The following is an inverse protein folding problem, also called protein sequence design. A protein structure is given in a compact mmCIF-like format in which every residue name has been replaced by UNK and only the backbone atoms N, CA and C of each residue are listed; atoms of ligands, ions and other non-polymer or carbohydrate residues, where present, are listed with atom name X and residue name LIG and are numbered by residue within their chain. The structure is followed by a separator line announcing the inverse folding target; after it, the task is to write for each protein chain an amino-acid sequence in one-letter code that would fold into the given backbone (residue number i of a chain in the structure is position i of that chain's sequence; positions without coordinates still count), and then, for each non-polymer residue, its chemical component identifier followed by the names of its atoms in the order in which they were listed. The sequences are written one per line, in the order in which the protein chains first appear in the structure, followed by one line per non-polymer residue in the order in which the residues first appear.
data_IF_383603807477
#
_entry.id   IF_383603807477
#
_cell.length_a   1.000
_cell.length_b   1.000
_cell.length_c   1.000
_cell.angle_alpha   90.00
_cell.angle_beta   90.00
_cell.angle_gamma   90.00
#
_symmetry.space_group_name_H-M   'P 1'
#
loop_
_entity.id
_entity.type
_entity.pdbx_description
1 polymer ?
#
# COMPACT_ATOMS: atom_id res chain seq x y z
N UNK A 1 -24.23 6.62 12.94
CA UNK A 1 -23.40 7.45 13.66
C UNK A 1 -21.70 6.95 13.22
N UNK A 2 -20.81 7.78 13.59
CA UNK A 2 -19.70 8.34 12.79
C UNK A 2 -18.56 7.08 13.33
N UNK A 3 -19.25 6.51 14.25
CA UNK A 3 -18.41 5.11 14.94
C UNK A 3 -18.78 4.07 13.95
N UNK A 4 -19.90 3.78 14.14
CA UNK A 4 -20.45 2.86 13.16
C UNK A 4 -19.92 2.65 11.41
N UNK A 5 -19.83 4.56 10.79
CA UNK A 5 -19.20 4.00 9.66
C UNK A 5 -17.80 3.73 9.53
N UNK A 6 -16.84 3.63 10.81
CA UNK A 6 -15.86 3.36 11.05
C UNK A 6 -15.67 1.95 11.26
N UNK A 7 -16.50 1.69 11.68
CA UNK A 7 -16.62 -0.24 11.75
C UNK A 7 -16.81 -1.04 10.57
N UNK A 8 -17.69 -0.16 10.04
CA UNK A 8 -18.06 -1.03 8.66
C UNK A 8 -17.23 -0.59 7.35
N UNK A 9 -16.21 0.65 7.59
CA UNK A 9 -15.06 0.63 6.96
C UNK A 9 -14.24 -0.08 7.17
N UNK A 10 -13.85 -0.47 8.34
CA UNK A 10 -12.98 -1.57 9.21
C UNK A 10 -13.47 -3.03 8.34
N UNK A 11 -14.49 -3.82 8.58
CA UNK A 11 -15.10 -4.88 7.81
C UNK A 11 -15.08 -4.79 6.69
N UNK A 12 -15.38 -3.87 6.10
CA UNK A 12 -15.14 -3.74 4.69
C UNK A 12 -13.90 -4.20 3.85
N UNK A 13 -12.78 -3.41 4.23
CA UNK A 13 -11.53 -3.88 3.93
C UNK A 13 -11.17 -4.99 4.67
N UNK A 14 -11.08 -5.53 5.68
CA UNK A 14 -10.68 -7.01 5.90
C UNK A 14 -11.68 -7.88 4.81
N UNK A 15 -12.85 -7.93 4.81
CA UNK A 15 -13.52 -8.73 3.72
C UNK A 15 -12.72 -8.70 2.76
N UNK A 16 -12.39 -7.37 1.85
CA UNK A 16 -12.44 -7.39 0.67
C UNK A 16 -10.79 -7.55 0.63
N UNK A 17 -10.12 -7.91 1.45
CA UNK A 17 -8.82 -8.26 1.68
C UNK A 17 -8.16 -9.39 2.27
N UNK A 18 -9.31 -10.22 2.50
CA UNK A 18 -9.20 -11.43 2.95
C UNK A 18 -8.22 -12.58 2.96
N UNK A 19 -7.92 -12.97 1.39
CA UNK A 19 -6.71 -13.96 0.97
C UNK A 19 -5.62 -13.28 1.17
N UNK A 20 -5.36 -11.58 0.65
CA UNK A 20 -3.61 -11.57 1.02
C UNK A 20 -3.26 -11.50 2.64
N UNK A 21 -4.63 -10.70 3.37
CA UNK A 21 -4.50 -10.82 4.75
C UNK A 21 -4.29 -12.29 5.61
N UNK A 22 -4.11 -12.85 5.03
CA UNK A 22 -4.20 -14.56 5.29
C UNK A 22 -2.60 -14.94 5.15
N UNK A 23 -1.77 -14.42 4.25
CA UNK A 23 -0.57 -14.91 3.85
C UNK A 23 0.12 -14.58 5.16
N UNK A 24 0.98 -15.03 4.98
CA UNK A 24 2.81 -14.94 5.96
C UNK A 24 4.12 -14.92 5.02
N UNK A 25 4.94 -14.35 5.13
CA UNK A 25 6.05 -13.73 4.86
C UNK A 25 7.05 -15.04 4.53
N UNK A 26 6.18 -16.29 4.68
CA UNK A 26 6.43 -17.88 4.13
C UNK A 26 5.94 -18.31 3.16
N UNK A 27 4.57 -18.01 3.17
CA UNK A 27 3.98 -18.26 1.82
C UNK A 27 3.53 -17.64 1.08
N UNK A 28 4.07 -16.47 1.04
CA UNK A 28 3.74 -15.12 0.08
C UNK A 28 4.76 -15.51 -1.58
N UNK A 29 4.67 -15.51 -2.47
CA UNK A 29 5.10 -15.54 -3.68
C UNK A 29 5.50 -14.12 -4.58
N UNK A 30 6.25 -14.39 -5.58
CA UNK A 30 6.03 -13.04 -6.16
C UNK A 30 4.98 -12.67 -6.92
N UNK A 31 3.51 -13.79 -7.18
CA UNK A 31 2.56 -13.78 -8.36
C UNK A 31 1.47 -13.15 -7.20
N UNK A 32 1.49 -13.00 -5.70
CA UNK A 32 0.78 -12.22 -4.92
C UNK A 32 1.00 -10.76 -4.92
N UNK A 33 2.07 -9.97 -5.86
CA UNK A 33 2.33 -9.14 -5.69
C UNK A 33 1.15 -7.52 -5.90
N UNK A 34 0.66 -7.96 -7.14
CA UNK A 34 -0.56 -7.69 -7.01
C UNK A 34 -1.24 -7.01 -6.24
N UNK A 35 -2.15 -8.52 -5.42
CA UNK A 35 -3.20 -8.34 -4.55
C UNK A 35 -2.68 -7.42 -3.44
N UNK A 36 -1.36 -8.07 -2.77
CA UNK A 36 -0.65 -7.22 -2.11
C UNK A 36 -1.06 -5.04 -2.24
N UNK A 37 -0.42 -4.92 -3.59
CA UNK A 37 -0.52 -3.56 -3.82
C UNK A 37 -1.85 -2.88 -3.81
N UNK A 38 -2.84 -4.20 -4.04
CA UNK A 38 -4.48 -3.08 -4.34
C UNK A 38 -4.62 -3.29 -2.78
N UNK A 39 -4.32 -4.13 -1.96
CA UNK A 39 -4.51 -3.95 -0.50
C UNK A 39 -3.87 -2.66 0.21
N UNK A 40 -2.50 -2.27 -0.40
CA UNK A 40 -1.93 -1.20 0.17
C UNK A 40 -2.73 -0.03 -0.22
N UNK A 41 -2.84 0.04 -2.06
CA UNK A 41 -3.33 1.47 -2.37
C UNK A 41 -5.00 1.71 -1.70
N UNK A 42 -5.66 0.70 -1.33
CA UNK A 42 -7.19 0.67 -0.51
C UNK A 42 -6.67 1.34 0.63
N UNK A 43 -5.85 0.83 1.05
CA UNK A 43 -5.21 1.24 2.98
C UNK A 43 -4.86 2.80 2.88
N UNK A 44 -4.18 3.40 1.35
CA UNK A 44 -4.27 4.66 1.28
C UNK A 44 -5.18 5.76 1.15
N UNK A 45 -6.54 5.15 0.83
CA UNK A 45 -7.01 5.78 0.28
C UNK A 45 -8.32 5.53 1.83
N UNK A 46 -8.32 4.98 2.54
CA UNK A 46 -9.29 4.80 4.19
C UNK A 46 -8.91 6.43 4.79
N UNK A 47 -9.77 6.52 5.26
CA UNK A 47 -9.78 7.92 6.32
C UNK A 47 -8.51 7.70 7.50
N UNK A 48 -8.39 8.57 7.98
CA UNK A 48 -7.11 8.43 9.09
C UNK A 48 -7.71 7.65 10.38
N UNK A 49 -8.86 8.09 10.97
CA UNK A 49 -9.23 7.16 11.82
C UNK A 49 -9.97 5.60 11.57
N UNK A 50 -9.96 5.42 10.40
CA UNK A 50 -9.70 3.87 10.14
C UNK A 50 -8.53 3.65 9.61
N UNK A 51 -7.48 3.98 9.42
CA UNK A 51 -6.26 3.33 9.29
C UNK A 51 -5.52 3.03 10.99
N UNK A 52 -5.95 4.18 11.73
CA UNK A 52 -5.61 3.89 13.03
C UNK A 52 -6.33 2.32 13.77
N UNK A 53 -7.11 2.02 13.26
CA UNK A 53 -7.76 0.52 13.42
C UNK A 53 -7.09 -0.66 12.56
N UNK A 54 -5.99 -0.22 11.58
CA UNK A 54 -5.73 -1.24 10.74
C UNK A 54 -4.11 -1.53 10.28
N UNK A 55 -3.83 -0.70 11.88
CA UNK A 55 -2.54 -0.50 11.69
C UNK A 55 -1.51 -2.15 11.54
N UNK A 56 -2.68 -3.10 11.81
CA UNK A 56 -1.79 -4.58 12.00
C UNK A 56 -1.75 -4.99 10.75
N UNK A 57 -2.84 -5.10 9.87
CA UNK A 57 -3.27 -4.96 8.69
C UNK A 57 -1.94 -4.47 7.32
N UNK A 58 -2.16 -2.86 7.86
CA UNK A 58 -0.59 -2.45 7.01
C UNK A 58 0.80 -3.20 7.22
N UNK A 59 1.05 -3.12 8.71
CA UNK A 59 2.30 -3.72 8.80
C UNK A 59 2.59 -5.41 8.19
N UNK A 60 1.45 -6.18 8.27
CA UNK A 60 0.94 -7.15 7.48
C UNK A 60 1.88 -7.44 6.27
N UNK A 61 0.86 -6.32 5.77
CA UNK A 61 1.08 -5.81 4.07
C UNK A 61 2.20 -5.75 3.79
N UNK A 62 3.33 -4.57 4.43
CA UNK A 62 4.32 -3.84 4.36
C UNK A 62 5.29 -4.99 4.32
N UNK A 63 5.41 -5.90 5.79
CA UNK A 63 6.03 -7.27 5.51
C UNK A 63 6.36 -8.32 4.43
N UNK A 64 4.64 -8.48 3.75
CA UNK A 64 4.51 -9.36 2.29
C UNK A 64 5.42 -8.77 0.98
N UNK A 65 5.31 -7.60 1.40
CA UNK A 65 5.90 -6.44 0.16
C UNK A 65 7.28 -6.88 -0.15
N UNK A 66 8.00 -6.70 1.23
CA UNK A 66 9.45 -6.15 1.65
C UNK A 66 9.99 -8.18 1.15
N UNK A 67 9.13 -8.67 1.61
CA UNK A 67 9.66 -10.56 1.36
C UNK A 67 9.30 -10.68 -0.37
N UNK A 68 8.45 -10.25 -0.69
CA UNK A 68 8.37 -10.18 -2.43
C UNK A 68 9.41 -9.46 -3.25
N UNK A 69 9.77 -8.56 -2.80
CA UNK A 69 10.77 -7.26 -3.19
C UNK A 69 12.27 -8.08 -2.97
N UNK A 70 12.06 -9.19 -1.99
CA UNK A 70 13.61 -10.01 -1.41
C UNK A 70 13.94 -10.36 -2.88
N UNK A 71 12.64 -11.51 -3.10
CA UNK A 71 12.74 -12.34 -4.37
C UNK A 71 12.96 -11.77 -5.88
N UNK A 72 12.72 -10.43 -6.01
CA UNK A 72 12.73 -10.03 -7.30
C UNK A 72 14.28 -9.56 -7.45
N UNK A 73 15.34 -9.21 -8.36
CA UNK A 73 15.83 -8.36 -8.98
C UNK A 73 16.18 -7.53 -8.52
N UNK A 74 16.98 -6.72 -8.18
CA UNK A 74 17.11 -5.31 -7.62
C UNK A 74 16.82 -4.06 -8.74
N UNK A 75 17.15 -4.49 -9.78
CA UNK A 75 17.35 -4.01 -11.25
C UNK A 75 15.78 -3.40 -12.25
N UNK A 76 15.19 -4.97 -11.48
CA UNK A 76 13.61 -4.61 -11.85
C UNK A 76 12.99 -3.76 -11.07
N UNK A 77 13.39 -3.58 -9.63
CA UNK A 77 12.56 -2.85 -8.46
C UNK A 77 12.84 -1.91 -9.12
N UNK A 78 14.08 -1.02 -9.18
CA UNK A 78 14.28 0.40 -9.74
C UNK A 78 13.60 0.43 -10.75
N UNK A 79 13.16 0.13 -11.93
CA UNK A 79 12.74 0.16 -12.59
C UNK A 79 11.15 0.39 -12.62
N UNK A 80 10.70 -0.75 -11.97
CA UNK A 80 9.22 -0.65 -11.76
C UNK A 80 8.46 0.53 -10.99
N UNK A 81 9.65 0.66 -9.59
CA UNK A 81 9.66 1.77 -8.91
C UNK A 81 9.76 3.81 -9.63
N UNK A 82 10.60 3.47 -10.84
CA UNK A 82 10.48 4.89 -11.50
C UNK A 82 9.39 5.17 -12.72
N UNK A 83 9.03 4.07 -12.65
CA UNK A 83 8.02 3.67 -13.78
C UNK A 83 6.16 4.14 -12.98
N UNK A 84 6.08 3.48 -11.87
CA UNK A 84 4.75 3.74 -11.23
C UNK A 84 4.65 4.17 -10.63
N UNK A 85 5.58 5.49 -10.42
CA UNK A 85 6.03 6.81 -9.61
C UNK A 85 6.31 7.80 -10.30
N UNK A 86 6.58 7.52 -11.56
CA UNK A 86 6.87 8.86 -12.59
C UNK A 86 6.14 10.27 -12.39
N UNK A 87 5.12 10.05 -12.31
CA UNK A 87 4.31 11.65 -11.67
C UNK A 87 4.68 12.05 -10.68
N UNK A 88 4.77 11.49 -9.27
CA UNK A 88 5.25 11.77 -7.99
C UNK A 88 6.96 12.31 -8.20
N UNK A 89 7.33 11.68 -8.94
CA UNK A 89 8.98 11.81 -9.40
C UNK A 89 9.17 13.37 -10.22
N UNK A 90 8.07 13.86 -10.83
CA UNK A 90 7.98 15.01 -11.73
C UNK A 90 7.49 15.80 -10.92
N UNK A 91 6.92 15.94 -10.13
CA UNK A 91 6.56 17.31 -9.15
C UNK A 91 8.01 17.86 -8.94
N UNK A 92 7.16 18.77 -8.63
CA UNK A 92 8.72 19.76 -8.01
C UNK A 92 8.08 20.70 -7.25
N UNK A 93 8.60 21.87 -6.46
CA UNK A 93 7.82 22.80 -5.55
C UNK A 93 7.27 23.49 -6.21
N UNK A 94 7.26 23.99 -7.19
CA UNK A 94 6.50 24.58 -8.24
C UNK A 94 4.86 24.33 -8.82
N UNK A 95 5.02 22.55 -9.05
CA UNK A 95 4.32 21.99 -9.50
C UNK A 95 3.01 21.04 -8.86
N UNK A 96 3.60 20.69 -7.64
CA UNK A 96 3.09 20.57 -6.38
C UNK A 96 1.24 20.98 -6.14
N UNK A 97 0.42 20.33 -6.15
CA UNK A 97 -0.44 20.61 -5.59
C UNK A 97 -1.17 19.87 -4.36
N UNK A 98 -2.07 20.49 -3.77
CA UNK A 98 -3.22 19.28 -2.46
C UNK A 98 -3.53 17.83 -3.56
N UNK A 99 -3.88 18.18 -4.46
CA UNK A 99 -4.65 16.33 -5.16
C UNK A 99 -3.64 15.41 -5.40
N UNK A 100 -1.98 15.97 -5.53
CA UNK A 100 -1.04 15.33 -5.65
C UNK A 100 -0.69 14.36 -4.19
N UNK A 101 -1.21 14.68 -2.87
CA UNK A 101 -0.83 14.03 -1.73
C UNK A 101 -1.36 12.12 -1.91
N UNK A 102 -2.04 11.94 -2.19
CA UNK A 102 -1.63 10.10 -2.65
C UNK A 102 -0.78 9.71 -3.07
N UNK A 103 -0.63 10.12 -3.87
CA UNK A 103 0.71 9.78 -5.01
C UNK A 103 1.91 10.05 -4.35
N UNK A 104 1.52 11.26 -3.70
CA UNK A 104 3.24 11.47 -2.97
C UNK A 104 3.27 10.63 -1.85
N UNK A 105 2.20 10.26 -1.07
CA UNK A 105 2.39 9.27 -0.08
C UNK A 105 2.73 7.76 -0.58
N UNK A 106 2.19 7.56 -1.76
CA UNK A 106 2.10 6.20 -2.27
C UNK A 106 3.52 5.78 -2.41
N UNK A 107 4.38 6.83 -2.95
CA UNK A 107 5.83 6.94 -3.70
C UNK A 107 7.02 7.23 -2.23
N UNK A 108 6.39 7.47 -1.51
CA UNK A 108 7.54 7.50 -0.23
C UNK A 108 7.14 6.32 0.49
N UNK A 109 5.69 5.41 1.00
CA UNK A 109 5.91 4.12 1.35
C UNK A 109 6.61 3.27 0.59
N UNK A 110 6.83 3.69 -0.93
CA UNK A 110 6.90 2.09 -1.57
C UNK A 110 8.81 2.49 -1.67
N UNK A 111 9.01 3.90 -1.16
CA UNK A 111 10.42 3.85 -0.96
C UNK A 111 11.34 3.49 0.38
N UNK A 112 10.40 3.20 1.19
CA UNK A 112 11.00 2.95 2.88
C UNK A 112 10.48 1.46 2.97
N UNK A 113 10.19 0.96 2.12
CA UNK A 113 10.48 -0.78 1.95
C UNK A 113 11.68 -1.52 1.03
#
# INVERSE_FOLDING_TARGET
DAVQNIIDSVESFLLSYQNVLSLTVITVEVTDKQDVLDALDAYYLLSANVKAELTAEKALLDSLLLEINSQTPTEALVLEFRTDHATALALTVLTVQASDRFIVEQALAAYEL
#
